data_IF_694455346359
#
_entry.id   IF_694455346359
#
_cell.length_a   1.000
_cell.length_b   1.000
_cell.length_c   1.000
_cell.angle_alpha   90.00
_cell.angle_beta   90.00
_cell.angle_gamma   90.00
#
_symmetry.space_group_name_H-M   'P 1'
#
loop_
_entity.id
_entity.type
_entity.pdbx_description
1 polymer ?
#
# COMPACT_ATOMS: atom_id res chain seq x y z
N UNK A 1 33.37 2.58 8.31
CA UNK A 1 32.56 4.11 8.50
C UNK A 1 33.07 4.50 7.47
N UNK A 2 34.61 4.78 7.06
CA UNK A 2 35.04 5.43 5.64
C UNK A 2 34.89 4.69 4.37
N UNK A 3 35.30 3.78 4.59
CA UNK A 3 35.48 2.28 3.79
C UNK A 3 34.20 2.00 2.89
N UNK A 4 33.23 2.07 3.72
CA UNK A 4 31.88 1.77 3.05
C UNK A 4 31.21 2.98 2.21
N UNK A 5 31.92 4.48 2.12
CA UNK A 5 31.37 5.40 1.69
C UNK A 5 32.04 5.52 0.17
N UNK A 6 33.68 4.92 0.36
CA UNK A 6 34.27 4.85 -0.86
C UNK A 6 33.78 3.65 -1.98
N UNK A 7 33.09 2.85 -1.65
CA UNK A 7 32.58 1.57 -2.33
C UNK A 7 31.65 1.18 -3.29
N UNK A 8 30.62 2.20 -2.30
CA UNK A 8 29.37 3.22 -3.40
C UNK A 8 29.51 3.55 -4.13
N UNK A 9 30.89 4.77 -4.32
CA UNK A 9 31.31 5.65 -5.57
C UNK A 9 31.77 5.12 -6.53
N UNK A 10 32.76 3.73 -6.20
CA UNK A 10 33.22 2.83 -6.88
C UNK A 10 31.93 1.94 -8.19
N UNK A 11 30.71 1.61 -7.15
CA UNK A 11 29.76 0.97 -7.70
C UNK A 11 28.83 1.95 -8.76
N UNK A 12 28.76 2.52 -8.65
CA UNK A 12 27.94 3.66 -9.32
C UNK A 12 26.12 3.86 -8.25
N UNK A 13 26.46 3.24 -7.39
CA UNK A 13 25.52 3.28 -6.46
C UNK A 13 25.52 4.96 -5.54
N UNK A 14 25.50 5.81 -6.11
CA UNK A 14 24.88 7.34 -5.83
C UNK A 14 23.66 6.71 -4.74
N UNK A 15 23.48 6.86 -3.48
CA UNK A 15 22.37 6.99 -2.62
C UNK A 15 21.73 7.91 -3.60
N UNK A 16 20.25 7.02 -3.66
CA UNK A 16 18.84 8.04 -4.12
C UNK A 16 18.93 9.32 -4.06
N UNK A 17 18.67 10.52 -4.59
CA UNK A 17 19.14 12.36 -4.23
C UNK A 17 17.31 11.84 -3.59
N UNK A 18 17.22 11.57 -2.15
CA UNK A 18 15.68 11.53 -1.65
C UNK A 18 15.51 13.33 -1.22
N UNK A 19 14.21 13.35 -1.49
CA UNK A 19 14.11 14.89 -1.10
C UNK A 19 13.65 15.29 0.55
N UNK A 20 14.93 16.08 0.92
CA UNK A 20 15.12 16.36 2.06
C UNK A 20 14.03 17.62 3.01
N UNK A 21 13.04 16.75 2.79
CA UNK A 21 11.52 17.53 3.50
C UNK A 21 11.62 16.91 4.92
N UNK A 22 11.69 17.63 6.00
CA UNK A 22 11.54 16.44 6.90
C UNK A 22 9.48 16.20 7.27
N UNK A 23 8.62 17.17 6.77
CA UNK A 23 7.31 16.99 7.34
C UNK A 23 6.61 16.31 6.02
N UNK A 24 7.48 15.91 4.85
CA UNK A 24 7.56 14.74 4.18
C UNK A 24 7.92 13.35 4.39
N UNK A 25 8.83 13.54 5.13
CA UNK A 25 9.52 12.13 5.29
C UNK A 25 8.41 11.73 6.48
N UNK A 26 8.04 12.06 7.52
CA UNK A 26 7.25 12.09 8.69
C UNK A 26 5.90 11.03 8.03
N UNK A 27 5.19 12.26 6.93
CA UNK A 27 3.79 11.76 6.27
C UNK A 27 4.29 10.40 5.43
N UNK A 28 5.54 10.07 4.78
CA UNK A 28 6.03 8.90 4.51
C UNK A 28 5.77 8.03 5.17
N UNK A 29 6.48 7.77 6.63
CA UNK A 29 6.86 7.51 7.40
C UNK A 29 5.21 6.62 7.90
N UNK A 30 4.48 7.64 8.29
CA UNK A 30 3.11 7.74 8.93
C UNK A 30 2.38 6.51 7.65
N UNK A 31 2.54 7.03 5.87
CA UNK A 31 1.15 6.26 5.15
C UNK A 31 2.20 4.41 5.81
N UNK A 32 3.24 4.35 5.81
CA UNK A 32 4.08 2.89 5.63
C UNK A 32 3.62 2.29 7.02
N UNK A 33 3.27 2.84 7.92
CA UNK A 33 2.68 2.13 8.99
C UNK A 33 1.70 1.95 9.47
N UNK A 34 0.69 3.23 8.48
CA UNK A 34 -0.89 2.82 7.90
C UNK A 34 -0.65 2.13 7.12
N UNK A 35 -0.95 1.54 6.14
CA UNK A 35 -0.66 0.09 5.28
C UNK A 35 -0.16 -0.91 6.35
N UNK A 36 0.53 -1.22 7.13
CA UNK A 36 0.98 -2.46 7.76
C UNK A 36 -0.35 -2.47 8.76
N UNK A 37 -0.77 -1.58 9.17
CA UNK A 37 -1.99 -1.50 10.46
C UNK A 37 -3.24 -2.06 9.85
N UNK A 38 -3.60 -1.34 8.72
CA UNK A 38 -5.04 -1.30 7.74
C UNK A 38 -4.87 -3.07 7.80
N UNK A 39 -3.53 -3.60 6.63
CA UNK A 39 -3.01 -4.76 6.52
C UNK A 39 -3.46 -5.89 7.69
N UNK A 40 -2.93 -5.76 8.76
CA UNK A 40 -2.94 -6.47 9.67
C UNK A 40 -4.58 -6.39 10.65
N UNK A 41 -5.05 -5.24 10.19
CA UNK A 41 -6.34 -5.08 10.82
C UNK A 41 -7.73 -5.58 9.74
N UNK A 42 -7.35 -5.92 8.31
CA UNK A 42 -8.04 -6.58 7.68
C UNK A 42 -8.04 -8.34 7.70
N UNK A 43 -7.10 -8.40 7.57
CA UNK A 43 -6.75 -10.13 8.31
C UNK A 43 -7.50 -10.54 9.06
N UNK A 44 -7.54 -9.45 10.49
CA UNK A 44 -8.22 -9.79 11.48
C UNK A 44 -9.78 -10.02 11.21
N UNK A 45 -10.22 -8.82 10.35
CA UNK A 45 -11.50 -8.36 9.99
C UNK A 45 -12.37 -9.97 9.08
N UNK A 46 -11.51 -10.78 8.57
CA UNK A 46 -11.31 -11.65 7.30
C UNK A 46 -11.99 -12.74 8.29
N UNK A 47 -10.67 -12.72 9.05
CA UNK A 47 -10.95 -14.10 9.48
C UNK A 47 -12.00 -14.18 11.06
N UNK A 48 -11.98 -13.19 11.33
CA UNK A 48 -13.67 -12.98 12.15
C UNK A 48 -14.69 -13.68 11.38
N UNK A 49 -14.90 -12.90 10.03
CA UNK A 49 -16.28 -12.78 9.04
C UNK A 49 -16.19 -14.58 8.61
N UNK A 50 -14.95 -14.96 8.73
CA UNK A 50 -14.99 -16.16 8.23
C UNK A 50 -15.00 -17.71 9.12
N UNK A 51 -14.78 -17.05 10.46
CA UNK A 51 -15.18 -17.90 11.71
C UNK A 51 -16.36 -18.02 12.11
N UNK A 52 -17.20 -16.44 12.00
CA UNK A 52 -19.05 -16.63 11.97
C UNK A 52 -19.64 -17.66 11.28
N UNK A 53 -19.09 -17.51 9.74
CA UNK A 53 -19.67 -18.23 8.86
C UNK A 53 -19.46 -19.61 8.64
N UNK A 54 -18.54 -20.15 9.52
CA UNK A 54 -17.97 -21.70 9.64
C UNK A 54 -18.92 -21.79 10.95
N UNK A 55 -18.28 -21.23 11.68
CA UNK A 55 -19.47 -21.90 13.19
C UNK A 55 -21.60 -21.55 13.18
N UNK A 56 -21.56 -20.56 12.53
CA UNK A 56 -22.88 -21.04 11.75
C UNK A 56 -23.12 -22.19 10.77
N UNK A 57 -22.39 -22.41 10.36
CA UNK A 57 -22.61 -23.69 8.93
C UNK A 57 -22.89 -25.33 9.91
N UNK A 58 -21.51 -25.04 11.13
CA UNK A 58 -21.45 -26.36 11.53
C UNK A 58 -22.37 -26.44 13.18
N UNK A 59 -23.25 -25.37 13.44
CA UNK A 59 -24.52 -25.10 14.18
C UNK A 59 -25.66 -25.92 13.08
N UNK A 60 -25.96 -25.03 12.10
CA UNK A 60 -27.03 -25.54 11.00
C UNK A 60 -26.78 -27.26 11.06
N UNK A 61 -25.32 -27.92 10.78
CA UNK A 61 -25.17 -29.00 10.53
C UNK A 61 -25.59 -30.18 11.91
N UNK A 62 -24.88 -29.47 12.73
CA UNK A 62 -25.39 -29.95 14.19
C UNK A 62 -26.78 -30.13 14.20
N UNK A 63 -27.64 -28.98 14.00
CA UNK A 63 -28.48 -28.69 14.37
C UNK A 63 -29.91 -29.86 13.68
N UNK A 64 -29.19 -30.29 12.04
CA UNK A 64 -30.15 -30.91 11.23
C UNK A 64 -29.72 -32.60 11.98
N UNK A 65 -28.38 -33.00 12.64
CA UNK A 65 -28.19 -34.50 12.92
C UNK A 65 -29.07 -34.52 14.44
N UNK A 66 -29.47 -33.33 15.25
CA UNK A 66 -29.57 -33.42 16.50
C UNK A 66 -31.04 -33.89 16.05
N UNK A 67 -31.87 -33.06 15.31
CA UNK A 67 -33.15 -33.33 14.31
C UNK A 67 -33.16 -35.04 14.19
N UNK A 68 -32.31 -35.44 13.39
CA UNK A 68 -32.04 -36.92 12.96
C UNK A 68 -32.40 -38.30 13.78
N UNK A 69 -31.56 -37.50 14.99
CA UNK A 69 -31.13 -38.41 16.20
C UNK A 69 -32.66 -38.29 16.80
N UNK A 70 -33.49 -36.88 17.05
CA UNK A 70 -34.88 -37.15 17.35
C UNK A 70 -35.89 -38.02 17.07
N UNK A 71 -35.34 -38.10 15.87
CA UNK A 71 -36.61 -38.67 14.96
C UNK A 71 -36.56 -40.47 14.84
N UNK A 72 -35.13 -40.94 15.82
CA UNK A 72 -34.84 -42.18 16.48
C UNK A 72 -35.81 -42.46 17.05
N UNK A 73 -35.50 -41.57 18.36
CA UNK A 73 -35.94 -41.68 19.46
C UNK A 73 -37.14 -41.42 20.09
N UNK A 74 -37.98 -41.99 20.81
CA UNK A 74 -39.04 -41.73 21.24
C UNK A 74 -39.35 -41.03 22.80
N UNK A 75 -40.86 -40.83 22.89
CA UNK A 75 -40.87 -39.87 23.83
C UNK A 75 -40.22 -39.02 24.18
N UNK A 76 -40.32 -38.48 25.08
CA UNK A 76 -39.60 -37.00 25.88
C UNK A 76 -37.99 -36.72 25.04
N UNK A 77 -37.56 -37.42 24.97
CA UNK A 77 -36.02 -37.91 24.50
C UNK A 77 -35.85 -37.47 22.97
N UNK A 78 -36.74 -37.92 22.08
CA UNK A 78 -37.09 -37.47 20.71
C UNK A 78 -37.10 -35.86 20.94
N UNK A 79 -38.00 -35.13 21.73
CA UNK A 79 -38.44 -34.16 21.87
C UNK A 79 -37.58 -33.11 21.89
N UNK A 80 -36.78 -33.65 22.82
CA UNK A 80 -35.16 -32.96 23.71
C UNK A 80 -34.19 -32.50 22.72
N UNK A 81 -34.23 -33.43 21.57
CA UNK A 81 -33.49 -33.76 20.91
C UNK A 81 -33.63 -32.32 19.26
N UNK A 82 -35.14 -32.59 18.96
CA UNK A 82 -35.66 -31.75 18.41
C UNK A 82 -35.29 -30.65 18.81
N UNK A 83 -36.13 -29.54 19.84
CA UNK A 83 -35.81 -28.85 20.37
C UNK A 83 -34.30 -28.19 20.49
N UNK A 84 -33.46 -29.06 20.70
CA UNK A 84 -32.01 -28.92 20.71
C UNK A 84 -31.84 -28.49 19.06
N UNK A 85 -32.31 -29.42 18.50
CA UNK A 85 -31.48 -28.59 16.94
C UNK A 85 -32.03 -27.51 16.06
N UNK A 86 -33.61 -27.46 16.76
CA UNK A 86 -34.42 -26.08 16.55
C UNK A 86 -33.44 -25.11 17.37
N UNK A 87 -33.00 -24.77 18.49
CA UNK A 87 -31.96 -23.59 18.74
C UNK A 87 -31.15 -23.45 18.46
N UNK A 88 -30.76 -24.71 17.81
CA UNK A 88 -28.87 -24.23 17.19
C UNK A 88 -29.07 -24.22 15.88
N UNK A 89 -29.85 -24.26 15.16
CA UNK A 89 -30.79 -23.87 13.48
C UNK A 89 -30.74 -22.20 14.01
N UNK A 90 -31.55 -21.46 15.20
CA UNK A 90 -31.52 -20.01 15.33
C UNK A 90 -30.53 -19.74 15.75
N UNK A 91 -29.19 -20.02 16.17
CA UNK A 91 -27.81 -19.77 16.66
C UNK A 91 -26.99 -19.65 15.45
N UNK A 92 -27.40 -20.43 14.31
CA UNK A 92 -26.56 -20.65 13.37
C UNK A 92 -27.10 -19.59 12.12
N UNK A 93 -28.44 -19.03 11.69
CA UNK A 93 -29.01 -17.93 11.44
C UNK A 93 -28.22 -16.59 12.10
N UNK A 94 -28.73 -16.78 13.44
CA UNK A 94 -27.98 -15.79 13.44
C UNK A 94 -26.45 -15.32 13.51
N UNK A 95 -25.72 -16.08 13.62
CA UNK A 95 -24.20 -16.03 13.41
C UNK A 95 -24.03 -15.61 12.02
N UNK A 96 -24.60 -16.00 11.13
CA UNK A 96 -24.79 -16.16 9.24
C UNK A 96 -25.35 -14.04 9.31
N UNK A 97 -26.12 -13.75 9.79
CA UNK A 97 -26.59 -12.59 9.83
C UNK A 97 -25.29 -11.67 10.27
N UNK A 98 -24.88 -11.67 11.70
CA UNK A 98 -23.68 -11.20 11.93
C UNK A 98 -22.46 -11.32 11.35
N UNK A 99 -22.18 -12.43 10.74
CA UNK A 99 -21.12 -12.72 9.40
C UNK A 99 -21.06 -11.64 8.70
N UNK A 100 -22.62 -11.55 7.74
CA UNK A 100 -22.98 -10.60 7.04
C UNK A 100 -22.84 -8.91 7.54
N UNK A 101 -23.25 -8.61 8.64
CA UNK A 101 -23.04 -7.57 8.87
C UNK A 101 -21.79 -7.19 9.07
N UNK A 102 -21.11 -7.87 9.74
CA UNK A 102 -19.17 -7.55 9.80
C UNK A 102 -18.88 -7.89 8.59
N UNK A 103 -19.04 -8.29 7.61
CA UNK A 103 -18.70 -8.30 5.93
C UNK A 103 -18.68 -6.84 5.74
N UNK A 104 -19.94 -6.01 5.82
CA UNK A 104 -20.42 -4.99 5.15
C UNK A 104 -19.38 -3.82 5.98
N UNK A 105 -19.82 -4.11 6.97
CA UNK A 105 -19.39 -2.67 8.21
C UNK A 105 -18.03 -2.67 8.24
N UNK A 106 -17.42 -3.59 8.28
CA UNK A 106 -15.79 -3.77 8.89
C UNK A 106 -15.33 -4.74 7.61
N UNK A 107 -14.98 -5.78 7.63
CA UNK A 107 -14.44 -6.07 6.47
C UNK A 107 -14.12 -5.19 5.04
N UNK A 108 -15.10 -5.22 4.19
CA UNK A 108 -15.43 -4.47 2.98
C UNK A 108 -14.39 -2.84 3.78
N UNK A 109 -15.09 -1.84 4.16
CA UNK A 109 -14.30 -0.69 4.06
C UNK A 109 -12.91 -0.60 4.93
N UNK A 110 -12.20 -1.38 5.27
CA UNK A 110 -11.22 -1.97 5.78
C UNK A 110 -10.40 -2.34 4.61
N UNK A 111 -10.76 -3.19 3.25
CA UNK A 111 -10.63 -3.46 2.20
C UNK A 111 -10.04 -2.24 1.11
N UNK A 112 -10.93 -1.14 1.08
CA UNK A 112 -10.68 0.28 0.53
C UNK A 112 -10.26 0.81 1.30
N UNK A 113 -9.83 1.31 2.52
CA UNK A 113 -8.79 1.94 2.87
C UNK A 113 -7.53 1.62 2.76
N UNK A 114 -6.93 -0.02 2.91
CA UNK A 114 -5.85 -0.46 2.82
C UNK A 114 -5.54 -0.47 0.94
N UNK A 115 -6.51 0.03 -0.09
CA UNK A 115 -6.26 0.66 -1.49
C UNK A 115 -6.19 1.80 -1.64
N UNK A 116 -6.85 2.59 -1.10
CA UNK A 116 -6.77 4.04 -0.78
C UNK A 116 -5.02 4.26 -0.38
N UNK A 117 -4.72 3.98 0.59
CA UNK A 117 -3.27 3.91 1.14
C UNK A 117 -2.06 3.33 0.31
N UNK A 118 -2.67 2.57 -0.53
CA UNK A 118 -1.78 1.71 -1.45
C UNK A 118 -1.27 2.93 -2.49
N UNK A 119 -2.56 3.26 -3.22
CA UNK A 119 -3.07 4.46 -3.77
C UNK A 119 -1.91 5.87 -3.57
N UNK A 120 -1.73 6.16 -2.73
CA UNK A 120 -0.92 7.07 -2.03
C UNK A 120 0.52 6.66 -1.77
N UNK A 121 0.85 5.45 -1.75
CA UNK A 121 1.95 4.99 -1.42
C UNK A 121 2.85 5.31 -2.89
N UNK A 122 1.73 4.62 -3.90
CA UNK A 122 2.06 4.55 -5.42
C UNK A 122 2.59 6.09 -5.96
N UNK A 123 1.98 7.17 -5.28
CA UNK A 123 2.07 8.51 -5.49
C UNK A 123 3.46 9.12 -4.81
N UNK A 124 3.39 8.72 -3.63
CA UNK A 124 4.61 8.94 -2.98
C UNK A 124 6.50 8.50 -4.00
N UNK A 125 6.13 7.57 -4.75
CA UNK A 125 6.73 6.56 -5.20
C UNK A 125 7.03 7.63 -6.68
N UNK A 126 6.00 8.18 -7.11
CA UNK A 126 5.82 8.95 -8.19
C UNK A 126 6.35 9.71 -8.43
N UNK A 127 6.47 10.41 -6.77
CA UNK A 127 7.61 12.06 -6.63
C UNK A 127 8.37 11.56 -6.63
N UNK A 128 8.78 10.59 -5.37
CA UNK A 128 10.57 10.27 -5.38
C UNK A 128 10.93 10.17 -7.00
N UNK A 129 10.38 9.54 -7.90
CA UNK A 129 11.35 9.44 -9.30
C UNK A 129 11.10 10.71 -9.77
N UNK A 130 10.40 11.76 -10.29
CA UNK A 130 10.31 12.81 -10.26
C UNK A 130 11.15 13.99 -9.92
N UNK A 131 11.49 13.76 -8.36
CA UNK A 131 12.19 14.27 -7.80
C UNK A 131 14.26 14.04 -8.10
N UNK A 132 13.97 12.63 -8.28
CA UNK A 132 15.39 12.51 -8.67
C UNK A 132 15.88 12.99 -10.57
N UNK A 133 14.46 13.13 -11.34
CA UNK A 133 14.88 13.00 -12.55
C UNK A 133 14.69 15.16 -12.52
N UNK A 134 14.50 15.68 -11.75
CA UNK A 134 14.92 16.57 -11.38
C UNK A 134 16.23 17.66 -11.03
N UNK A 135 16.61 16.24 -10.46
CA UNK A 135 17.77 16.90 -9.70
C UNK A 135 18.92 16.38 -10.96
N UNK A 136 18.83 15.15 -11.90
CA UNK A 136 19.59 14.76 -13.03
C UNK A 136 19.53 16.18 -13.93
N UNK A 137 18.50 16.31 -14.23
CA UNK A 137 18.36 17.96 -15.36
C UNK A 137 18.47 19.07 -14.75
N UNK A 138 18.75 19.39 -13.37
CA UNK A 138 19.95 20.63 -12.74
C UNK A 138 21.14 20.11 -12.49
N UNK A 139 21.80 19.17 -12.64
CA UNK A 139 23.17 18.98 -12.12
C UNK A 139 23.60 18.87 -13.83
N UNK A 140 22.79 18.63 -14.78
CA UNK A 140 23.02 18.26 -16.40
C UNK A 140 22.90 19.79 -16.80
N UNK A 141 22.21 21.00 -16.56
CA UNK A 141 22.59 21.95 -16.76
C UNK A 141 23.43 22.83 -16.22
N UNK A 142 23.66 22.38 -14.49
CA UNK A 142 24.67 22.80 -14.13
C UNK A 142 26.22 22.39 -15.24
N UNK A 143 26.51 21.49 -15.07
CA UNK A 143 27.33 20.99 -16.14
C UNK A 143 27.56 21.64 -17.30
N UNK A 144 26.68 21.81 -18.30
CA UNK A 144 26.63 22.52 -19.01
C UNK A 144 27.05 24.28 -19.10
N UNK A 145 26.77 25.19 -18.05
CA UNK A 145 26.83 25.99 -17.60
C UNK A 145 28.36 26.13 -17.63
N UNK A 146 28.55 25.61 -16.46
CA UNK A 146 30.32 25.21 -16.45
C UNK A 146 31.21 25.19 -17.53
N UNK A 147 30.58 24.50 -18.40
CA UNK A 147 31.61 24.11 -20.19
C UNK A 147 31.56 25.42 -20.38
N UNK A 148 30.34 26.12 -20.84
CA UNK A 148 30.23 27.45 -21.38
C UNK A 148 30.66 28.41 -21.10
N UNK A 149 30.51 28.89 -19.69
CA UNK A 149 31.80 29.35 -19.35
C UNK A 149 33.33 29.29 -19.27
N UNK A 150 33.94 28.29 -19.45
CA UNK A 150 35.07 27.57 -19.77
C UNK A 150 35.68 27.87 -21.15
N UNK A 151 34.41 27.01 -22.12
CA UNK A 151 34.74 27.77 -23.28
C UNK A 151 34.93 29.38 -23.73
N UNK A 152 33.55 30.14 -22.92
CA UNK A 152 34.17 31.81 -22.95
C UNK A 152 35.55 32.44 -22.79
N UNK A 153 35.71 31.67 -21.24
CA UNK A 153 37.42 32.25 -21.19
C UNK A 153 38.33 31.85 -21.65
N UNK A 154 38.21 30.65 -22.40
CA UNK A 154 39.32 30.03 -23.75
C UNK A 154 39.40 30.38 -25.34
N UNK A 155 38.33 31.71 -25.45
CA UNK A 155 37.87 32.04 -26.31
C UNK A 155 37.68 31.15 -27.60
N UNK A 156 36.94 30.18 -27.40
CA UNK A 156 36.77 28.71 -28.44
C UNK A 156 35.37 29.01 -28.95
N UNK A 157 35.82 28.61 -30.45
CA UNK A 157 35.23 28.83 -31.65
C UNK A 157 33.80 27.95 -31.34
N UNK A 158 33.62 26.99 -30.07
CA UNK A 158 32.86 25.94 -29.90
C UNK A 158 31.73 26.71 -28.93
N UNK A 159 31.62 27.68 -28.45
CA UNK A 159 30.69 29.06 -27.36
C UNK A 159 29.44 28.52 -27.91
N UNK A 160 29.00 28.99 -29.57
CA UNK A 160 27.94 29.35 -30.47
C UNK A 160 27.29 27.48 -29.90
N UNK A 161 27.75 26.38 -30.13
CA UNK A 161 28.01 25.22 -29.92
C UNK A 161 27.16 24.81 -27.95
N UNK A 162 27.76 25.46 -27.77
CA UNK A 162 27.87 25.68 -26.07
C UNK A 162 26.93 26.41 -25.43
N UNK A 163 26.42 27.29 -26.06
CA UNK A 163 25.10 28.19 -25.80
C UNK A 163 23.72 27.30 -25.91
N UNK A 164 24.07 26.90 -27.26
CA UNK A 164 22.49 25.90 -27.48
C UNK A 164 22.30 25.48 -27.07
N UNK A 165 23.35 23.90 -26.69
CA UNK A 165 23.41 22.83 -25.75
C UNK A 165 22.74 23.65 -24.26
N UNK A 166 23.21 24.75 -23.64
CA UNK A 166 22.82 25.31 -21.99
C UNK A 166 21.21 25.65 -22.28
N UNK A 167 21.34 26.19 -23.26
CA UNK A 167 19.68 26.89 -23.69
C UNK A 167 18.38 25.79 -23.69
N UNK A 168 18.77 24.31 -24.10
CA UNK A 168 18.15 23.32 -24.80
C UNK A 168 17.87 22.76 -22.83
N UNK A 169 19.26 22.42 -22.34
CA UNK A 169 18.54 22.42 -21.08
C UNK A 169 18.00 22.93 -19.96
N UNK A 170 18.43 24.36 -19.76
CA UNK A 170 17.42 25.11 -19.33
C UNK A 170 15.72 25.08 -19.60
N UNK A 171 15.90 25.09 -21.00
CA UNK A 171 14.46 24.89 -21.08
C UNK A 171 13.90 23.91 -20.49
N UNK A 172 14.46 22.41 -21.01
CA UNK A 172 14.29 21.60 -20.40
C UNK A 172 13.65 21.15 -19.05
N UNK A 173 14.47 21.71 -18.06
CA UNK A 173 14.43 21.64 -16.75
C UNK A 173 13.07 22.69 -16.63
N UNK A 174 13.46 24.26 -16.67
CA UNK A 174 11.81 24.69 -16.62
C UNK A 174 10.63 24.30 -17.04
N UNK A 175 10.31 23.69 -17.75
CA UNK A 175 9.64 22.73 -18.52
C UNK A 175 8.85 21.47 -17.40
N UNK A 176 10.36 20.81 -16.86
CA UNK A 176 9.98 19.97 -15.67
C UNK A 176 9.19 20.35 -14.42
N UNK A 177 9.70 21.34 -14.25
CA UNK A 177 9.17 21.91 -12.97
C UNK A 177 7.91 22.77 -13.03
N UNK A 178 7.48 23.44 -14.45
CA UNK A 178 5.81 23.61 -14.82
C UNK A 178 4.75 21.97 -14.40
N UNK A 179 5.20 21.12 -14.63
CA UNK A 179 4.26 19.59 -14.67
C UNK A 179 3.90 19.70 -13.60
#
# INVERSE_FOLDING_TARGET
DVQSKVSDVVLGKEKPVEESNPEYEKLKQYVFELENHLAEAQKHAYHLVKRHRELGQSLSDFGKAAKLLGACEGQVLGKAFSDLGAKSEVLSAKLQKEAHQLLMSFEEPLKDYVRAVQSIKATIGERANAFRQQCELAETMKLKEINLDKLMLTRSDRVGEAEHEYKEASHSSQAFTRC
#
